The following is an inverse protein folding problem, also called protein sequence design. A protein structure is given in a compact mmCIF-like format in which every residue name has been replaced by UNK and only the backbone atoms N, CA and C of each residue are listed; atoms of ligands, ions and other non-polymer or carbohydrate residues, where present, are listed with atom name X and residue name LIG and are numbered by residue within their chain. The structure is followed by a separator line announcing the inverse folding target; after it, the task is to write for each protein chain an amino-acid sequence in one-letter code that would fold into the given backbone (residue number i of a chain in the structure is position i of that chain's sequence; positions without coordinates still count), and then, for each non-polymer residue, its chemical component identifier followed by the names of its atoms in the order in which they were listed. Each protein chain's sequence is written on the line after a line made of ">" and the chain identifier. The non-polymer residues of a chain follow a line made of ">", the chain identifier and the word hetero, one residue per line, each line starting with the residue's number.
data_IF_433927783132
#
_entry.id   IF_433927783132
#
_cell.length_a   1.000
_cell.length_b   1.000
_cell.length_c   1.000
_cell.angle_alpha   90.00
_cell.angle_beta   90.00
_cell.angle_gamma   90.00
#
_symmetry.space_group_name_H-M   'P 1'
#
loop_
_entity.id
_entity.type
_entity.pdbx_description
1 polymer ?
#
# COMPACT_ATOMS: atom_id res chain seq x y z
N UNK A 1 -11.33 -21.09 -10.58
CA UNK A 1 -10.37 -20.74 -10.26
C UNK A 1 -10.57 -18.69 -11.26
N UNK A 2 -11.67 -17.76 -9.98
CA UNK A 2 -12.19 -16.21 -10.09
C UNK A 2 -10.95 -15.64 -10.67
N UNK A 3 -11.32 -14.62 -11.04
CA UNK A 3 -10.35 -14.10 -11.70
C UNK A 3 -9.43 -12.99 -10.51
N UNK A 4 -10.61 -12.44 -9.13
CA UNK A 4 -10.09 -11.95 -8.20
C UNK A 4 -8.95 -12.82 -7.46
N UNK A 5 -8.85 -14.06 -7.34
CA UNK A 5 -7.92 -15.17 -6.77
C UNK A 5 -7.02 -15.01 -7.30
N UNK A 6 -7.08 -14.53 -9.18
CA UNK A 6 -5.34 -14.37 -9.75
C UNK A 6 -4.75 -13.06 -9.42
N UNK A 7 -5.48 -11.79 -9.31
CA UNK A 7 -5.02 -10.91 -8.50
C UNK A 7 -4.16 -10.50 -7.56
N UNK A 8 -4.57 -11.62 -6.36
CA UNK A 8 -3.90 -12.00 -5.59
C UNK A 8 -2.50 -12.79 -5.55
N UNK A 9 -2.19 -13.32 -6.44
CA UNK A 9 -0.80 -14.19 -6.79
C UNK A 9 -0.30 -13.54 -8.02
N UNK A 10 -1.02 -12.33 -8.82
CA UNK A 10 0.11 -11.93 -9.46
C UNK A 10 1.34 -11.15 -9.22
N UNK A 11 1.46 -10.34 -8.17
CA UNK A 11 2.60 -9.64 -8.00
C UNK A 11 3.19 -9.59 -6.60
N UNK A 12 4.23 -10.87 -6.41
CA UNK A 12 5.00 -10.48 -4.89
C UNK A 12 5.66 -9.19 -4.88
N UNK A 13 5.25 -7.89 -4.33
CA UNK A 13 6.04 -7.54 -4.01
C UNK A 13 7.25 -7.55 -3.23
N UNK A 14 7.30 -8.54 -2.32
CA UNK A 14 8.36 -8.93 -1.23
C UNK A 14 7.89 -10.56 -0.98
N UNK A 15 7.73 -11.79 -1.83
CA UNK A 15 7.88 -13.08 -1.88
C UNK A 15 7.50 -13.66 -0.51
N UNK A 16 6.05 -12.96 -0.30
CA UNK A 16 5.33 -14.06 0.09
C UNK A 16 4.31 -14.74 -0.35
N UNK A 17 3.87 -16.03 -0.98
CA UNK A 17 3.17 -16.53 -1.63
C UNK A 17 2.36 -16.85 -0.16
N UNK A 18 0.77 -16.11 -0.18
CA UNK A 18 -0.29 -16.67 0.60
C UNK A 18 -0.50 -18.38 0.30
N UNK A 19 -0.44 -19.16 0.54
CA UNK A 19 -0.78 -20.45 0.07
C UNK A 19 -2.61 -20.23 1.10
N UNK A 20 -3.11 -20.48 0.40
CA UNK A 20 -4.86 -20.17 0.31
C UNK A 20 -5.14 -21.65 0.32
N UNK A 21 -5.38 -22.07 1.92
CA UNK A 21 -6.45 -23.30 1.78
C UNK A 21 -7.66 -23.44 0.73
N UNK A 22 -7.44 -24.69 -0.16
CA UNK A 22 -8.34 -25.00 -1.21
C UNK A 22 -9.91 -25.21 -0.28
N UNK A 23 -9.90 -25.47 0.72
CA UNK A 23 -11.34 -25.38 1.01
C UNK A 23 -12.20 -24.71 1.17
N UNK A 24 -11.75 -23.30 0.58
CA UNK A 24 -12.17 -22.13 1.07
C UNK A 24 -12.44 -21.66 -0.15
N UNK A 25 -12.62 -22.23 -1.60
CA UNK A 25 -12.41 -22.02 -2.91
C UNK A 25 -13.85 -21.85 -3.46
N UNK A 26 -14.39 -23.20 -3.05
CA UNK A 26 -15.87 -23.56 -4.02
C UNK A 26 -17.23 -22.99 -3.97
N UNK A 27 -16.98 -21.61 -4.64
CA UNK A 27 -17.92 -21.00 -5.36
C UNK A 27 -18.23 -21.18 -7.00
N UNK A 28 -19.15 -20.57 -7.36
CA UNK A 28 -19.55 -20.94 -8.94
C UNK A 28 -18.68 -20.40 -10.12
N UNK A 29 -18.13 -20.70 -11.44
CA UNK A 29 -17.25 -20.31 -11.96
C UNK A 29 -18.32 -19.44 -12.74
N UNK A 30 -18.14 -17.94 -12.84
CA UNK A 30 -17.82 -17.29 -13.95
C UNK A 30 -17.03 -17.46 -15.01
N UNK A 31 -17.15 -17.89 -15.88
CA UNK A 31 -15.85 -18.09 -17.30
C UNK A 31 -16.36 -16.94 -18.37
N UNK A 32 -15.42 -16.10 -18.60
CA UNK A 32 -15.28 -15.35 -19.85
C UNK A 32 -15.16 -13.55 -19.70
N UNK A 33 -13.93 -13.33 -19.08
CA UNK A 33 -13.05 -12.23 -19.67
C UNK A 33 -11.88 -12.48 -19.79
N UNK A 34 -11.16 -12.26 -21.40
CA UNK A 34 -9.87 -12.61 -21.96
C UNK A 34 -9.18 -11.68 -21.34
N UNK A 35 -7.72 -12.37 -20.60
CA UNK A 35 -6.87 -11.13 -19.90
C UNK A 35 -6.27 -11.08 -21.46
N UNK A 36 -5.74 -9.79 -21.69
CA UNK A 36 -4.46 -9.41 -22.87
C UNK A 36 -3.17 -9.39 -21.64
N UNK A 37 -2.67 -10.03 -22.47
CA UNK A 37 -1.01 -10.57 -22.22
C UNK A 37 -0.03 -9.55 -22.51
N UNK A 38 0.85 -9.12 -21.29
CA UNK A 38 2.08 -7.80 -22.05
C UNK A 38 2.75 -8.88 -22.95
N UNK A 39 2.81 -8.58 -24.33
CA UNK A 39 3.96 -9.00 -25.33
C UNK A 39 5.39 -8.20 -24.84
N UNK A 40 5.97 -9.22 -24.81
CA UNK A 40 7.54 -8.48 -25.10
C UNK A 40 8.04 -8.62 -26.33
N UNK A 41 8.84 -7.58 -26.80
CA UNK A 41 9.50 -7.49 -28.27
C UNK A 41 10.49 -7.81 -28.51
N UNK A 42 10.77 -8.64 -29.52
CA UNK A 42 11.91 -8.77 -30.11
C UNK A 42 11.50 -9.01 -31.84
N UNK A 43 12.59 -8.53 -32.73
CA UNK A 43 12.28 -8.14 -33.92
C UNK A 43 13.50 -8.72 -34.42
N UNK A 44 12.50 -9.37 -36.00
CA UNK A 44 13.21 -9.40 -37.07
C UNK A 44 12.79 -10.25 -38.35
N UNK A 45 12.80 -9.67 -39.84
CA UNK A 45 12.31 -10.52 -40.94
C UNK A 45 10.89 -9.46 -41.12
N UNK A 46 11.18 -8.65 -42.30
CA UNK A 46 10.09 -7.72 -43.26
C UNK A 46 9.59 -8.88 -44.38
N UNK A 47 8.59 -8.30 -44.77
CA UNK A 47 7.97 -7.93 -45.90
C UNK A 47 6.98 -7.07 -46.38
N UNK A 48 6.93 -6.17 -46.82
CA UNK A 48 5.56 -5.17 -47.50
C UNK A 48 4.32 -6.16 -47.90
N UNK A 49 2.71 -5.53 -46.92
CA UNK A 49 1.62 -5.11 -47.86
C UNK A 49 0.45 -4.79 -46.33
N UNK A 50 0.04 -4.00 -46.43
CA UNK A 50 -1.65 -3.75 -46.17
C UNK A 50 -1.74 -3.27 -44.95
N UNK A 51 -1.70 -1.87 -44.65
CA UNK A 51 -3.08 -0.57 -43.67
C UNK A 51 -2.12 -1.05 -42.50
N UNK A 52 -0.68 0.02 -43.25
CA UNK A 52 -0.23 0.52 -41.37
C UNK A 52 -0.69 1.71 -40.91
N UNK A 53 -2.26 1.59 -39.95
CA UNK A 53 -2.67 2.58 -39.12
C UNK A 53 -1.41 1.86 -37.99
N UNK A 54 -0.28 2.42 -37.88
CA UNK A 54 0.64 2.37 -37.06
C UNK A 54 -0.27 3.34 -35.86
N UNK A 55 -0.98 3.07 -34.71
CA UNK A 55 -1.56 4.18 -33.92
C UNK A 55 -0.47 5.31 -33.36
N UNK A 56 -1.27 6.03 -34.16
CA UNK A 56 -0.04 7.53 -33.99
C UNK A 56 0.05 8.29 -32.02
N UNK A 57 0.58 8.59 -32.26
CA UNK A 57 1.14 9.45 -30.94
C UNK A 57 -0.01 10.06 -30.27
N UNK A 58 -0.30 9.79 -29.23
CA UNK A 58 -1.77 10.12 -28.50
C UNK A 58 -1.91 11.77 -28.58
N UNK A 59 -2.63 12.77 -29.12
CA UNK A 59 -2.83 14.18 -29.07
C UNK A 59 -2.64 14.14 -27.50
N UNK A 60 -2.38 15.55 -27.69
CA UNK A 60 -2.41 16.55 -26.16
C UNK A 60 -3.87 16.35 -25.64
N UNK A 61 -4.81 16.40 -26.77
CA UNK A 61 -6.15 16.41 -26.26
C UNK A 61 -6.68 15.37 -25.34
N UNK A 62 -6.14 13.85 -25.88
CA UNK A 62 -6.18 12.47 -25.74
C UNK A 62 -5.62 12.60 -24.87
N UNK A 63 -4.33 12.61 -23.97
CA UNK A 63 -3.74 12.85 -22.67
C UNK A 63 -4.33 13.60 -22.03
N UNK A 64 -4.68 15.02 -22.22
CA UNK A 64 -5.66 15.66 -20.95
C UNK A 64 -6.80 14.33 -20.81
N UNK A 65 -7.55 13.99 -21.79
CA UNK A 65 -8.42 13.44 -21.32
C UNK A 65 -8.56 12.21 -20.36
N UNK A 66 -7.87 11.36 -20.48
CA UNK A 66 -7.29 10.47 -20.12
C UNK A 66 -6.68 11.08 -18.99
N UNK A 67 -5.96 11.86 -18.52
CA UNK A 67 -5.51 12.14 -17.30
C UNK A 67 -7.09 12.50 -16.73
N UNK A 68 -7.52 13.82 -17.10
CA UNK A 68 -9.00 13.61 -16.19
C UNK A 68 -9.47 12.30 -15.74
N UNK A 69 -9.76 11.55 -16.75
CA UNK A 69 -10.35 10.45 -16.31
C UNK A 69 -9.21 9.58 -14.81
N UNK A 70 -8.20 9.50 -14.81
CA UNK A 70 -7.34 8.93 -14.18
C UNK A 70 -7.10 9.85 -12.60
N UNK A 71 -7.90 10.85 -12.73
CA UNK A 71 -7.39 11.65 -11.90
C UNK A 71 -8.71 11.43 -10.89
N UNK A 72 -9.49 11.00 -11.51
CA UNK A 72 -11.05 10.96 -10.78
C UNK A 72 -10.87 9.31 -9.78
N UNK A 73 -10.40 8.73 -10.56
CA UNK A 73 -9.98 7.24 -9.90
C UNK A 73 -9.29 7.37 -8.89
N UNK A 74 -7.86 8.25 -9.20
CA UNK A 74 -6.69 8.30 -8.58
C UNK A 74 -7.14 9.01 -7.01
N UNK A 75 -8.00 10.43 -6.86
CA UNK A 75 -8.81 10.74 -5.93
C UNK A 75 -9.81 9.79 -5.01
N UNK A 76 -10.83 9.20 -5.66
CA UNK A 76 -11.56 8.37 -5.36
C UNK A 76 -10.63 7.35 -4.31
N UNK A 77 -9.65 6.46 -5.07
CA UNK A 77 -8.56 5.39 -4.03
C UNK A 77 -7.98 6.01 -3.47
N UNK A 78 -7.67 7.27 -3.31
CA UNK A 78 -6.82 7.75 -2.26
C UNK A 78 -7.57 8.36 -1.39
N UNK A 79 -8.90 8.32 -1.17
CA UNK A 79 -9.79 8.94 -0.11
C UNK A 79 -9.92 7.45 0.78
N UNK A 80 -10.03 6.54 0.00
CA UNK A 80 -10.40 5.44 0.09
C UNK A 80 -8.95 4.85 1.00
N UNK A 81 -7.54 4.70 0.43
CA UNK A 81 -6.33 4.49 1.06
C UNK A 81 -5.97 5.08 1.96
N UNK A 82 -6.35 6.65 1.85
CA UNK A 82 -6.29 7.23 3.63
C UNK A 82 -6.99 7.00 4.46
N UNK A 83 -8.09 6.92 4.50
CA UNK A 83 -9.48 6.03 5.71
C UNK A 83 -8.63 4.67 5.75
N UNK A 84 -8.72 4.15 4.72
CA UNK A 84 -7.80 2.45 5.04
C UNK A 84 -6.69 3.02 6.25
N UNK A 85 -5.62 3.57 5.65
CA UNK A 85 -4.62 3.85 6.37
C UNK A 85 -4.79 4.50 7.92
N UNK A 86 -5.69 5.32 8.28
CA UNK A 86 -6.12 5.70 9.20
C UNK A 86 -6.69 4.74 10.39
N UNK A 87 -7.90 3.81 9.77
CA UNK A 87 -7.72 2.75 10.86
C UNK A 87 -6.75 2.07 11.21
N UNK A 88 -5.92 1.80 10.31
CA UNK A 88 -4.63 0.72 10.30
C UNK A 88 -3.69 1.43 11.29
N UNK A 89 -3.60 2.76 11.43
CA UNK A 89 -2.55 3.60 12.56
C UNK A 89 -3.25 3.20 13.61
N UNK A 90 -4.58 3.57 13.64
CA UNK A 90 -5.71 3.63 15.13
C UNK A 90 -5.34 1.65 15.91
N UNK A 91 -5.26 0.88 14.83
CA UNK A 91 -5.55 -0.53 15.17
C UNK A 91 -3.82 -0.95 15.68
N UNK A 92 -3.19 -0.45 14.67
CA UNK A 92 -1.29 -0.29 15.49
C UNK A 92 -1.16 0.35 17.02
N UNK A 93 -1.75 1.89 16.67
CA UNK A 93 -1.58 2.19 18.10
C UNK A 93 -2.28 1.25 19.46
N UNK A 94 -3.12 0.44 19.05
CA UNK A 94 -4.25 -0.36 20.03
C UNK A 94 -3.19 -1.18 20.26
N UNK A 95 -2.59 -1.69 19.28
CA UNK A 95 -1.63 -3.14 19.46
C UNK A 95 -0.40 -2.88 20.17
N UNK A 96 0.23 -1.53 19.99
CA UNK A 96 1.28 -1.00 20.60
C UNK A 96 1.22 -0.98 22.06
N UNK A 97 -0.10 -0.16 22.43
CA UNK A 97 -0.32 0.06 23.98
C UNK A 97 -0.77 -1.17 24.43
N UNK A 98 -1.54 -2.47 23.90
CA UNK A 98 -1.52 -3.74 24.67
C UNK A 98 -0.18 -4.23 24.97
N UNK A 99 0.51 -3.97 24.10
CA UNK A 99 1.91 -4.83 24.04
C UNK A 99 3.27 -4.07 25.27
N UNK A 100 3.21 -3.02 25.43
CA UNK A 100 4.07 -1.96 25.89
C UNK A 100 3.76 -1.02 26.50
N UNK A 101 2.47 -0.47 26.45
CA UNK A 101 1.89 0.73 27.38
C UNK A 101 2.49 1.71 27.80
N UNK A 102 2.38 2.59 28.57
CA UNK A 102 3.24 3.70 28.95
C UNK A 102 4.68 3.38 29.86
N UNK A 103 4.62 2.02 30.89
CA UNK A 103 5.89 1.41 31.51
C UNK A 103 6.90 0.51 30.99
N UNK A 104 6.94 -0.41 32.22
CA UNK A 104 7.73 -1.75 31.88
C UNK A 104 6.95 -3.06 31.33
N UNK A 105 7.21 -3.83 31.34
CA UNK A 105 6.48 -5.22 31.04
C UNK A 105 5.61 -5.74 31.48
N UNK A 106 5.62 -5.58 33.16
CA UNK A 106 4.79 -5.71 34.22
C UNK A 106 3.42 -4.95 34.08
N UNK A 107 3.33 -3.80 33.79
CA UNK A 107 2.60 -2.36 33.56
C UNK A 107 1.62 -2.70 32.41
N UNK A 108 1.73 -3.62 31.28
CA UNK A 108 1.44 -3.70 30.05
C UNK A 108 0.29 -4.26 30.43
N UNK A 109 -0.48 -3.47 29.19
CA UNK A 109 -1.92 -4.15 29.53
C UNK A 109 -2.54 -6.14 29.00
N UNK A 110 -1.28 -6.21 28.40
CA UNK A 110 -1.40 -7.67 28.11
C UNK A 110 -1.00 -8.90 29.51
N UNK A 111 -0.43 -8.15 30.08
CA UNK A 111 0.37 -8.83 31.38
C UNK A 111 -1.29 -8.21 32.69
N UNK A 112 -1.50 -7.49 32.85
CA UNK A 112 -2.54 -6.86 33.12
C UNK A 112 -3.79 -7.84 33.43
N UNK A 113 -4.31 -8.28 32.46
CA UNK A 113 -5.36 -8.83 31.98
C UNK A 113 -6.49 -7.96 31.04
N UNK A 114 -6.29 -6.54 31.07
CA UNK A 114 -7.19 -5.67 30.48
C UNK A 114 -6.89 -5.10 29.00
N UNK A 115 -6.23 -6.09 28.43
CA UNK A 115 -5.90 -5.60 27.01
C UNK A 115 -7.30 -5.16 26.04
N UNK A 116 -6.84 -4.51 25.17
CA UNK A 116 -8.27 -3.62 24.44
C UNK A 116 -8.62 -4.90 23.29
N UNK A 117 -9.66 -5.11 22.80
CA UNK A 117 -9.73 -6.38 22.14
C UNK A 117 -9.50 -7.51 22.71
N UNK A 118 -9.27 -7.65 24.16
CA UNK A 118 -9.50 -9.05 25.04
C UNK A 118 -7.93 -9.78 24.59
N UNK A 119 -7.55 -10.78 25.40
CA UNK A 119 -6.16 -11.29 25.77
C UNK A 119 -6.03 -12.24 24.69
N UNK A 120 -6.86 -12.53 24.02
CA UNK A 120 -6.50 -13.16 22.37
C UNK A 120 -5.84 -11.75 21.10
N UNK A 121 -6.42 -10.76 21.55
CA UNK A 121 -5.02 -9.32 20.86
C UNK A 121 -3.61 -9.62 21.40
N UNK A 122 -3.21 -9.59 22.41
CA UNK A 122 -1.88 -10.16 23.24
C UNK A 122 -1.35 -11.31 21.66
N UNK A 123 -1.13 -10.57 20.92
CA UNK A 123 -0.04 -11.59 19.91
C UNK A 123 1.13 -10.38 19.37
N UNK A 124 1.63 -10.76 18.38
CA UNK A 124 2.70 -9.93 17.40
C UNK A 124 2.08 -9.26 16.71
N UNK A 125 0.90 -10.13 16.14
CA UNK A 125 0.16 -10.34 15.15
C UNK A 125 -1.46 -10.23 15.11
N UNK A 126 -2.02 -9.21 16.21
CA UNK A 126 -3.43 -9.26 16.10
C UNK A 126 -4.10 -8.92 14.69
N UNK A 127 -5.11 -9.79 14.02
CA UNK A 127 -5.88 -10.19 13.19
C UNK A 127 -6.36 -8.37 12.71
N UNK A 128 -7.25 -8.05 13.49
CA UNK A 128 -7.37 -6.33 13.08
C UNK A 128 -6.29 -5.47 12.88
N UNK A 129 -5.76 -5.64 13.40
CA UNK A 129 -4.13 -4.58 12.64
C UNK A 129 -3.89 -5.39 11.09
N UNK A 130 -3.06 -6.51 11.27
CA UNK A 130 -2.78 -7.61 10.10
C UNK A 130 -3.92 -7.28 8.96
N UNK A 131 -5.05 -7.65 8.82
CA UNK A 131 -6.11 -7.16 8.03
C UNK A 131 -6.27 -6.04 7.38
N UNK A 132 -6.30 -5.16 8.59
CA UNK A 132 -6.56 -3.79 8.28
C UNK A 132 -5.02 -3.16 7.02
N UNK A 133 -3.89 -3.13 7.85
CA UNK A 133 -3.05 -3.13 7.37
C UNK A 133 -2.76 -3.78 5.68
N UNK A 134 -3.05 -5.44 5.40
CA UNK A 134 -3.05 -5.72 4.14
C UNK A 134 -4.07 -5.00 3.16
N UNK A 135 -5.32 -4.89 3.72
CA UNK A 135 -5.73 -3.66 3.06
C UNK A 135 -5.72 -2.77 2.28
N UNK A 136 -5.11 -1.73 3.67
CA UNK A 136 -4.51 -0.81 3.45
C UNK A 136 -3.26 -0.34 2.62
N UNK A 137 -1.91 -1.94 2.31
CA UNK A 137 -1.25 -1.94 1.22
C UNK A 137 -1.57 -2.27 -0.15
N UNK A 138 -2.63 -2.75 -0.12
CA UNK A 138 -3.39 -3.23 -1.12
C UNK A 138 -3.95 -1.71 -2.00
N UNK A 139 -5.18 -0.98 -1.48
CA UNK A 139 -5.26 -0.05 -2.05
C UNK A 139 -4.24 1.41 -2.35
N UNK A 140 -3.29 1.42 -1.23
CA UNK A 140 -1.97 1.68 -1.31
C UNK A 140 -1.49 1.51 -2.33
N UNK A 141 -1.11 0.69 -3.20
CA UNK A 141 -0.64 -0.07 -4.30
C UNK A 141 -1.02 0.22 -5.46
N UNK A 142 -2.32 -0.05 -5.82
CA UNK A 142 -3.69 0.49 -6.98
C UNK A 142 -3.44 2.07 -6.79
N UNK A 143 -3.59 2.89 -5.63
CA UNK A 143 -3.68 4.17 -5.76
C UNK A 143 -1.96 4.50 -6.28
N UNK A 144 -1.10 4.04 -5.86
CA UNK A 144 0.73 4.75 -5.92
C UNK A 144 0.40 3.97 -7.44
N UNK A 145 -0.47 3.18 -7.82
CA UNK A 145 0.25 2.99 -9.46
C UNK A 145 -0.03 3.63 -10.46
N UNK A 146 -1.44 3.82 -9.75
CA UNK A 146 -2.33 5.16 -11.08
C UNK A 146 -1.31 6.10 -11.01
N UNK A 147 -0.71 7.07 -10.38
CA UNK A 147 -0.08 7.67 -10.15
C UNK A 147 0.87 8.06 -10.80
N UNK A 148 1.06 6.55 -10.83
CA UNK A 148 2.74 6.23 -11.93
C UNK A 148 2.09 6.82 -13.48
N UNK A 149 1.22 6.09 -13.63
CA UNK A 149 0.04 6.28 -15.04
C UNK A 149 -0.17 7.28 -15.95
N UNK A 150 0.09 8.59 -14.62
CA UNK A 150 -0.55 9.44 -14.70
C UNK A 150 -0.08 10.47 -16.20
N UNK A 151 -0.82 10.73 -17.21
CA UNK A 151 0.05 11.69 -18.62
C UNK A 151 0.40 12.62 -17.65
N UNK A 152 1.20 13.18 -18.49
CA UNK A 152 2.15 14.98 -18.25
C UNK A 152 1.93 15.55 -19.06
N UNK A 153 0.98 15.80 -20.20
CA UNK A 153 1.01 16.75 -21.52
C UNK A 153 1.77 17.94 -21.11
N UNK A 154 2.65 18.52 -21.62
CA UNK A 154 3.44 19.79 -21.50
C UNK A 154 3.97 20.08 -20.18
N UNK A 155 4.35 18.86 -19.44
CA UNK A 155 4.86 18.98 -17.99
C UNK A 155 4.47 19.67 -17.06
N UNK A 156 3.02 19.49 -16.82
CA UNK A 156 2.19 20.55 -15.90
C UNK A 156 2.75 20.48 -14.15
N UNK A 157 3.91 19.65 -14.42
CA UNK A 157 4.56 20.24 -13.15
C UNK A 157 5.74 21.26 -13.49
N UNK A 158 5.85 22.07 -14.56
CA UNK A 158 6.94 22.88 -15.07
C UNK A 158 6.71 24.47 -14.91
N UNK A 159 6.93 25.28 -14.54
CA UNK A 159 6.85 26.52 -14.11
C UNK A 159 6.41 27.12 -13.12
N UNK A 160 5.78 28.61 -12.99
CA UNK A 160 5.69 28.95 -11.55
C UNK A 160 4.67 29.08 -10.78
N UNK A 161 3.53 28.77 -11.47
CA UNK A 161 1.94 28.73 -11.14
C UNK A 161 1.67 27.87 -10.28
N UNK A 162 0.83 28.36 -8.91
CA UNK A 162 -0.08 27.88 -8.04
C UNK A 162 0.12 25.89 -7.86
N UNK A 163 -0.58 25.99 -9.23
CA UNK A 163 -1.01 24.47 -9.52
C UNK A 163 0.69 23.58 -10.27
N UNK A 164 1.78 23.87 -10.86
CA UNK A 164 2.53 23.72 -10.96
C UNK A 164 3.67 23.22 -9.70
N UNK A 165 3.67 24.45 -9.04
CA UNK A 165 4.65 24.50 -7.57
C UNK A 165 3.75 22.96 -6.73
N UNK A 166 2.28 23.47 -6.39
CA UNK A 166 1.45 21.96 -5.88
C UNK A 166 1.96 20.60 -6.76
N UNK A 167 1.51 20.59 -7.68
CA UNK A 167 2.30 19.20 -8.53
C UNK A 167 3.16 18.68 -8.10
N UNK A 168 4.35 19.40 -8.50
CA UNK A 168 6.11 19.36 -7.72
C UNK A 168 5.74 18.62 -6.33
N UNK A 169 5.25 19.43 -5.49
CA UNK A 169 5.01 19.15 -4.13
C UNK A 169 4.53 17.91 -3.90
N UNK A 170 2.83 17.24 -4.35
CA UNK A 170 2.56 15.97 -4.43
C UNK A 170 3.43 14.94 -4.82
N UNK A 171 4.14 15.20 -6.25
CA UNK A 171 5.30 14.23 -6.67
C UNK A 171 6.18 14.38 -6.09
N UNK A 172 6.49 14.87 -5.09
CA UNK A 172 7.90 14.86 -4.47
C UNK A 172 6.68 13.71 -3.34
N UNK A 173 6.23 14.45 -2.18
CA UNK A 173 6.07 13.54 -1.18
C UNK A 173 5.19 12.02 -1.32
N UNK A 174 4.58 11.67 -2.54
CA UNK A 174 4.88 10.52 -3.46
C UNK A 174 5.70 9.68 -2.98
N UNK A 175 7.14 10.44 -2.94
CA UNK A 175 7.99 9.54 -2.99
C UNK A 175 8.65 9.15 -1.09
N UNK A 176 8.24 10.30 -0.63
CA UNK A 176 8.20 10.17 0.75
C UNK A 176 7.66 9.01 1.58
N UNK A 177 5.74 8.89 0.89
CA UNK A 177 5.01 8.15 1.67
C UNK A 177 5.65 6.56 1.23
N UNK A 178 6.35 6.59 0.02
CA UNK A 178 6.58 5.05 -0.42
C UNK A 178 7.54 4.52 0.32
N UNK A 179 8.67 5.66 0.56
CA UNK A 179 9.74 5.01 1.37
C UNK A 179 9.12 4.82 2.69
N UNK A 180 8.11 5.35 3.30
CA UNK A 180 7.10 5.21 4.88
C UNK A 180 7.29 3.95 4.51
N UNK A 181 6.08 3.62 3.44
CA UNK A 181 5.19 2.31 3.29
C UNK A 181 6.44 1.07 3.41
N UNK A 182 7.47 1.62 2.48
CA UNK A 182 8.16 0.20 2.49
C UNK A 182 8.86 -0.02 3.74
N UNK A 183 9.66 1.05 4.60
CA UNK A 183 9.65 0.84 6.13
C UNK A 183 8.99 0.27 6.62
N UNK A 184 7.73 0.85 6.84
CA UNK A 184 6.48 -0.08 7.51
C UNK A 184 6.82 -1.78 7.59
N UNK A 185 6.30 -1.87 5.77
CA UNK A 185 6.50 -3.48 5.70
C UNK A 185 7.73 -4.30 6.09
N UNK A 186 8.64 -3.91 5.52
CA UNK A 186 10.28 -4.52 6.00
C UNK A 186 10.39 -4.45 8.20
N UNK A 187 10.40 -3.39 8.32
CA UNK A 187 10.31 -3.39 10.22
C UNK A 187 8.81 -4.31 10.60
N UNK A 188 7.59 -3.99 10.17
CA UNK A 188 6.99 -4.93 11.02
C UNK A 188 7.01 -6.08 10.52
N UNK A 189 7.28 -6.66 9.38
CA UNK A 189 7.69 -8.14 9.46
C UNK A 189 8.86 -8.53 10.16
N UNK A 190 10.07 -7.84 10.48
CA UNK A 190 10.73 -8.11 11.45
C UNK A 190 10.41 -8.52 12.74
N UNK A 191 9.15 -7.52 13.15
CA UNK A 191 8.69 -7.26 14.54
C UNK A 191 7.91 -8.65 14.41
N UNK A 192 7.03 -8.70 13.87
CA UNK A 192 6.21 -9.84 13.82
C UNK A 192 6.87 -11.51 14.42
N UNK A 193 8.12 -10.98 13.36
CA UNK A 193 8.77 -12.81 13.43
C UNK A 193 9.97 -12.39 14.22
N UNK A 194 10.43 -11.54 15.30
CA UNK A 194 10.80 -11.66 16.38
C UNK A 194 11.55 -12.70 16.44
N UNK A 195 10.71 -13.94 17.27
CA UNK A 195 10.90 -15.32 17.75
C UNK A 195 12.22 -15.27 16.70
N UNK A 196 11.69 -15.64 15.18
CA UNK A 196 12.81 -16.44 14.23
C UNK A 196 14.05 -15.38 13.99
N UNK A 197 13.92 -14.38 14.68
CA UNK A 197 15.45 -13.91 15.17
C UNK A 197 15.97 -13.35 16.47
N UNK A 198 15.41 -14.24 17.23
CA UNK A 198 16.07 -14.39 18.35
C UNK A 198 15.67 -13.48 19.44
N UNK A 199 14.47 -12.60 19.02
CA UNK A 199 13.83 -11.50 19.81
C UNK A 199 12.51 -11.99 20.70
N UNK A 200 12.91 -12.56 22.13
CA UNK A 200 11.23 -12.74 22.86
C UNK A 200 10.46 -11.29 23.63
N UNK A 201 9.65 -11.44 23.37
CA UNK A 201 9.12 -10.07 24.72
C UNK A 201 9.39 -10.49 25.76
N UNK A 202 9.93 -11.45 26.88
CA UNK A 202 10.47 -11.98 27.75
C UNK A 202 11.51 -11.47 27.93
N UNK A 203 12.55 -11.54 27.21
CA UNK A 203 14.00 -11.63 27.80
C UNK A 203 14.19 -9.97 26.85
N UNK A 204 13.51 -10.07 25.40
CA UNK A 204 14.35 -8.65 24.74
C UNK A 204 13.04 -7.42 24.55
N UNK A 205 12.55 -7.02 25.77
CA UNK A 205 11.40 -6.56 25.81
C UNK A 205 11.56 -4.98 24.97
N UNK A 206 12.71 -4.35 26.18
CA UNK A 206 13.35 -3.04 25.84
C UNK A 206 13.44 -2.74 24.21
N UNK A 207 14.05 -3.72 23.71
CA UNK A 207 14.59 -3.87 22.04
C UNK A 207 13.38 -4.24 21.00
N UNK A 208 12.32 -4.75 21.80
CA UNK A 208 11.10 -5.08 21.23
C UNK A 208 10.34 -3.69 21.26
N UNK A 209 10.32 -3.11 22.50
CA UNK A 209 9.49 -1.98 22.22
C UNK A 209 10.11 -0.97 21.64
N UNK A 210 11.27 -0.96 21.72
CA UNK A 210 12.38 0.47 20.55
C UNK A 210 11.53 0.18 19.13
N UNK A 211 11.86 -1.09 18.78
CA UNK A 211 11.65 -1.55 17.44
C UNK A 211 9.73 -1.09 17.02
N UNK A 212 8.94 -1.69 17.83
CA UNK A 212 7.56 -1.12 17.89
C UNK A 212 7.72 0.77 17.74
N UNK A 213 8.09 1.27 18.43
CA UNK A 213 8.32 2.50 18.89
C UNK A 213 8.67 2.98 17.64
N UNK A 214 9.84 2.60 16.91
CA UNK A 214 10.21 3.21 15.60
C UNK A 214 9.28 3.08 14.45
N UNK A 215 8.63 2.02 14.05
CA UNK A 215 7.50 1.31 13.43
C UNK A 215 6.28 2.34 13.95
N UNK A 216 5.76 2.74 14.53
CA UNK A 216 4.82 3.64 14.81
C UNK A 216 5.14 5.22 14.66
N UNK A 217 6.65 5.53 14.98
CA UNK A 217 6.44 7.00 14.33
C UNK A 217 6.87 6.79 13.24
N UNK A 218 7.59 6.01 12.12
CA UNK A 218 7.70 5.73 10.76
C UNK A 218 5.82 5.47 10.19
N UNK A 219 5.04 5.30 10.74
CA UNK A 219 3.61 4.99 10.60
C UNK A 219 2.97 6.37 10.58
N UNK A 220 3.28 6.91 11.51
CA UNK A 220 2.56 8.66 11.89
C UNK A 220 3.42 9.49 10.89
N UNK A 221 4.56 9.35 10.33
CA UNK A 221 5.28 9.96 9.29
C UNK A 221 4.23 9.98 8.14
N UNK A 222 4.76 8.73 7.59
CA UNK A 222 4.16 7.80 6.50
C UNK A 222 2.59 8.67 6.54
N UNK A 223 1.17 8.30 7.40
CA UNK A 223 0.23 9.22 7.38
C UNK A 223 -0.09 10.46 7.30
N UNK A 224 0.88 11.40 7.84
CA UNK A 224 1.02 12.48 7.64
C UNK A 224 1.47 13.36 6.32
N UNK A 225 2.65 12.50 5.65
CA UNK A 225 2.83 12.93 4.60
C UNK A 225 1.67 12.35 3.35
N UNK A 226 1.42 11.18 3.28
CA UNK A 226 -0.09 11.00 2.66
C UNK A 226 -1.47 11.92 2.69
N UNK A 227 -1.51 12.51 4.06
CA UNK A 227 -2.54 13.45 4.45
C UNK A 227 -2.08 15.08 3.60
N UNK A 228 -1.03 15.09 4.12
CA UNK A 228 -0.59 16.44 3.41
C UNK A 228 -0.77 16.28 1.94
N UNK A 229 -0.12 15.31 1.08
CA UNK A 229 -0.03 15.13 -0.47
C UNK A 229 -1.62 15.26 -0.81
N UNK A 230 -2.55 14.06 -0.18
CA UNK A 230 -4.01 14.37 -0.36
C UNK A 230 -4.50 15.80 -0.20
N UNK A 231 -4.35 16.33 0.93
CA UNK A 231 -4.93 17.85 1.13
C UNK A 231 -4.80 19.08 -0.04
N UNK A 232 -3.78 18.52 -0.89
CA UNK A 232 -3.04 19.78 -2.15
C UNK A 232 -4.54 20.26 -3.48
N UNK A 233 -4.99 19.02 -3.03
CA UNK A 233 -6.20 18.77 -4.81
C UNK A 233 -7.28 18.58 -3.92
N UNK A 234 -7.77 18.53 -2.73
CA UNK A 234 -8.72 18.69 -2.20
C UNK A 234 -9.46 19.47 -1.72
N UNK A 235 -8.93 20.62 -1.44
CA UNK A 235 -8.85 22.26 -0.75
C UNK A 235 -7.60 22.93 -1.79
#
# INVERSE_FOLDING_TARGET
>A
MGPLAALLVATPVFGFSLSVDPSLAAGPSLSNVPVVAAVQTSAEGGEESGSDASPGAPTVAEQMQERGRLAKLHRALGIATWASMTGTVVLGFLQYWNLYGGGGLADTPCVQGDAIFGQSSCTRQPLPHLISSIATTALYSVTFGLSLRMPDPMNLSEGDSDYAQNLRRHKRLRWVHLAGMVAQLALGAIIANGDSFGLSRANDYSTLKALSTVHMAIGLVTYGTMTWAGTIFLF
#
